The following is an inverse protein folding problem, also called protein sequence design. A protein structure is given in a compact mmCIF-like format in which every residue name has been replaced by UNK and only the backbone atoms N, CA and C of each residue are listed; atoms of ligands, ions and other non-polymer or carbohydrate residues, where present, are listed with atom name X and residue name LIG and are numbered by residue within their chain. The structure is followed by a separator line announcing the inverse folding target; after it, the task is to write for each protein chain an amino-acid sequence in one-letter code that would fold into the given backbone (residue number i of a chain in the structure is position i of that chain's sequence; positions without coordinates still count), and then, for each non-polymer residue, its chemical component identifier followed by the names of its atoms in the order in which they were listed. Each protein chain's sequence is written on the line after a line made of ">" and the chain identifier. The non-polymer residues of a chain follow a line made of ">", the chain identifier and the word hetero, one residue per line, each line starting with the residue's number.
data_IF_721497909233
#
_entry.id   IF_721497909233
#
_cell.length_a   1.000
_cell.length_b   1.000
_cell.length_c   1.000
_cell.angle_alpha   90.00
_cell.angle_beta   90.00
_cell.angle_gamma   90.00
#
_symmetry.space_group_name_H-M   'P 1'
#
loop_
_entity.id
_entity.type
_entity.pdbx_description
1 polymer ?
#
# COMPACT_ATOMS: atom_id res chain seq x y z
N UNK A 1 27.71 45.70 -53.39
CA UNK A 1 26.86 45.64 -53.29
C UNK A 1 27.02 44.52 -52.28
N UNK A 2 26.76 45.22 -50.98
CA UNK A 2 26.76 44.44 -49.43
C UNK A 2 25.38 43.74 -49.54
N UNK A 3 25.71 42.63 -49.42
CA UNK A 3 24.29 41.69 -48.77
C UNK A 3 24.48 41.48 -47.26
N UNK A 4 23.37 42.37 -47.02
CA UNK A 4 22.98 41.85 -45.35
C UNK A 4 22.93 40.40 -45.21
N UNK A 5 23.86 39.96 -44.24
CA UNK A 5 23.75 38.76 -43.86
C UNK A 5 22.82 39.14 -42.64
N UNK A 6 21.79 37.54 -43.27
CA UNK A 6 20.52 37.71 -41.70
C UNK A 6 21.08 36.46 -40.92
N UNK A 7 21.45 37.59 -39.74
CA UNK A 7 22.02 36.58 -38.78
C UNK A 7 20.60 35.75 -38.38
N UNK A 8 20.04 34.61 -38.45
CA UNK A 8 18.78 33.77 -38.03
C UNK A 8 19.51 33.51 -36.58
N UNK A 9 18.49 34.26 -35.29
CA UNK A 9 18.60 33.88 -33.92
C UNK A 9 18.54 32.57 -33.84
N UNK A 10 19.59 31.68 -33.40
CA UNK A 10 19.47 30.27 -33.58
C UNK A 10 18.50 30.57 -31.80
N UNK A 11 17.49 30.53 -32.12
CA UNK A 11 16.38 30.00 -30.71
C UNK A 11 16.82 29.02 -29.70
N UNK A 12 17.73 28.97 -28.98
CA UNK A 12 18.15 27.38 -28.23
C UNK A 12 17.40 28.04 -27.28
N UNK A 13 16.13 26.57 -28.08
CA UNK A 13 15.07 26.11 -27.06
C UNK A 13 15.68 25.39 -25.93
N UNK A 14 15.73 25.85 -25.00
CA UNK A 14 16.49 24.81 -23.74
C UNK A 14 15.31 24.14 -23.11
N UNK A 15 15.11 23.28 -23.70
CA UNK A 15 14.22 22.83 -23.31
C UNK A 15 14.76 22.40 -21.07
N UNK A 16 13.87 22.99 -20.71
CA UNK A 16 14.02 22.85 -19.42
C UNK A 16 13.29 21.60 -19.04
N UNK A 17 13.97 20.32 -18.92
CA UNK A 17 13.91 18.95 -18.16
C UNK A 17 13.46 19.46 -16.74
N UNK A 18 12.75 20.38 -16.57
CA UNK A 18 11.79 19.89 -15.37
C UNK A 18 12.05 18.33 -15.16
N UNK A 19 13.10 17.79 -14.58
CA UNK A 19 12.80 16.69 -14.17
C UNK A 19 12.22 16.77 -13.11
N UNK A 20 10.76 16.59 -12.79
CA UNK A 20 9.86 16.34 -12.49
C UNK A 20 10.15 15.26 -11.44
N UNK A 21 11.01 15.12 -10.39
CA UNK A 21 11.18 14.10 -9.64
C UNK A 21 9.82 13.84 -9.49
N UNK A 22 9.19 12.70 -9.71
CA UNK A 22 7.96 11.90 -9.49
C UNK A 22 8.23 11.22 -7.83
N UNK A 23 7.62 12.36 -7.12
CA UNK A 23 7.72 12.24 -5.75
C UNK A 23 7.48 10.57 -5.46
N UNK A 24 7.69 9.52 -5.34
CA UNK A 24 6.66 8.35 -5.39
C UNK A 24 5.87 8.41 -4.41
N UNK A 25 4.51 8.59 -4.38
CA UNK A 25 3.67 8.56 -3.95
C UNK A 25 3.79 7.27 -2.73
N UNK A 26 3.50 7.57 -1.97
CA UNK A 26 3.64 6.23 -0.34
C UNK A 26 2.75 5.16 -1.19
N UNK A 27 3.97 4.30 -1.11
CA UNK A 27 2.88 2.70 -1.79
C UNK A 27 2.21 2.33 -0.82
N UNK A 28 2.69 2.70 0.52
CA UNK A 28 1.83 1.62 1.68
C UNK A 28 1.04 2.38 2.48
N UNK A 29 -0.24 1.65 2.45
CA UNK A 29 -1.40 1.90 3.65
C UNK A 29 -1.10 1.77 5.08
N UNK A 30 -1.95 2.05 6.08
CA UNK A 30 -1.49 0.96 6.94
C UNK A 30 -3.25 0.96 8.09
N UNK A 31 -4.15 0.69 8.57
CA UNK A 31 -5.04 0.40 8.91
C UNK A 31 -5.16 -0.24 10.52
N UNK A 32 -5.21 0.05 11.61
CA UNK A 32 -5.74 -0.52 12.46
C UNK A 32 -6.43 -1.29 12.89
N UNK A 33 -6.70 -2.55 13.36
CA UNK A 33 -7.76 -3.50 13.36
C UNK A 33 -8.33 -2.81 13.93
N UNK A 34 -10.01 -3.07 13.85
CA UNK A 34 -11.27 -2.47 14.52
C UNK A 34 -11.30 -2.73 16.12
N UNK A 35 -10.78 -4.45 16.12
CA UNK A 35 -10.98 -4.94 17.61
C UNK A 35 -10.15 -4.21 19.08
N UNK A 36 -10.71 -3.36 19.74
CA UNK A 36 -10.14 -2.50 20.31
C UNK A 36 -9.32 -3.10 21.51
N UNK A 37 -9.41 -4.06 21.92
CA UNK A 37 -8.26 -4.82 22.78
C UNK A 37 -6.82 -5.32 22.03
N UNK A 38 -7.19 -5.19 20.55
CA UNK A 38 -6.15 -5.82 20.01
C UNK A 38 -5.42 -4.67 19.33
N UNK A 39 -3.91 -4.43 19.37
CA UNK A 39 -2.78 -3.53 19.14
C UNK A 39 -2.07 -3.74 17.92
N UNK A 40 -3.08 -4.61 16.90
CA UNK A 40 -2.67 -4.91 15.46
C UNK A 40 -2.97 -3.74 14.22
N UNK A 41 -1.76 -3.86 13.09
CA UNK A 41 -2.10 -2.69 12.24
C UNK A 41 -1.15 -3.60 11.33
N UNK A 42 -2.55 -3.16 10.09
CA UNK A 42 -2.64 -3.89 8.66
C UNK A 42 -1.61 -2.87 8.06
N UNK A 43 -0.56 -3.39 6.93
CA UNK A 43 0.10 -2.77 6.22
C UNK A 43 -0.21 -3.57 4.45
N UNK A 44 -0.81 -2.92 3.85
CA UNK A 44 -0.79 -3.05 2.36
C UNK A 44 -0.21 -2.36 1.10
N UNK A 45 0.04 -2.55 0.30
CA UNK A 45 0.73 -2.26 -0.75
C UNK A 45 0.11 -1.88 -1.43
N UNK A 46 -0.38 -0.67 -1.66
CA UNK A 46 -1.17 0.00 -2.94
C UNK A 46 -1.44 -0.56 -4.12
N UNK A 47 -0.44 -1.05 -5.20
CA UNK A 47 -0.08 -1.32 -6.11
C UNK A 47 -0.78 -2.49 -6.45
N UNK A 48 0.21 -3.66 -5.45
CA UNK A 48 0.28 -5.02 -5.71
C UNK A 48 -1.07 -5.35 -4.37
N UNK A 49 -1.74 -4.76 -3.47
CA UNK A 49 -2.58 -5.60 -2.92
C UNK A 49 -1.98 -6.79 -1.67
N UNK A 50 -0.66 -6.57 -1.57
CA UNK A 50 -0.11 -7.32 -0.76
C UNK A 50 -0.53 -7.23 0.76
N UNK A 51 -1.15 -7.91 1.48
CA UNK A 51 -0.96 -7.09 2.98
C UNK A 51 0.01 -8.43 3.90
N UNK A 52 0.61 -7.35 4.92
CA UNK A 52 1.11 -7.82 5.95
C UNK A 52 0.40 -7.77 7.11
N UNK A 53 0.71 -7.54 8.48
CA UNK A 53 0.46 -6.87 9.41
C UNK A 53 1.36 -7.35 10.97
N UNK A 54 1.86 -6.07 11.84
CA UNK A 54 2.26 -6.75 12.98
C UNK A 54 1.26 -6.05 14.22
N UNK A 55 2.10 -6.61 15.22
CA UNK A 55 1.45 -5.99 16.63
C UNK A 55 2.83 -6.29 17.77
N UNK A 56 2.98 -5.58 18.90
CA UNK A 56 3.04 -5.52 19.87
C UNK A 56 3.27 -6.89 20.03
N UNK A 57 4.45 -7.63 20.53
CA UNK A 57 5.16 -9.00 20.86
C UNK A 57 5.37 -9.23 22.56
N UNK A 58 5.11 -9.88 23.39
CA UNK A 58 5.91 -9.81 25.02
C UNK A 58 7.16 -10.95 24.43
N UNK A 59 8.12 -10.35 24.83
CA UNK A 59 9.88 -11.16 25.04
C UNK A 59 10.25 -11.48 26.64
N UNK A 60 10.30 -12.05 27.14
CA UNK A 60 10.56 -12.19 28.46
C UNK A 60 12.27 -11.43 28.47
N UNK A 61 12.54 -10.99 29.41
CA UNK A 61 13.94 -9.78 30.03
C UNK A 61 13.99 -8.91 29.02
N UNK A 62 12.94 -8.68 27.77
CA UNK A 62 13.05 -7.19 26.69
C UNK A 62 11.80 -6.20 27.19
N UNK A 63 12.13 -5.35 26.55
CA UNK A 63 10.79 -4.27 26.03
C UNK A 63 9.61 -4.92 25.23
N UNK A 64 9.95 -5.87 24.85
CA UNK A 64 9.06 -6.65 23.55
C UNK A 64 9.45 -6.24 22.68
N UNK A 65 8.98 -6.93 21.95
CA UNK A 65 9.40 -6.90 19.53
C UNK A 65 8.15 -6.80 19.43
N UNK A 66 8.77 -5.96 17.97
CA UNK A 66 7.11 -6.31 17.09
C UNK A 66 7.51 -7.40 16.21
N UNK A 67 6.07 -8.39 16.67
CA UNK A 67 6.03 -9.62 15.92
C UNK A 67 5.14 -9.04 15.14
N UNK A 68 5.23 -9.48 13.43
CA UNK A 68 4.81 -9.22 12.04
C UNK A 68 4.28 -10.63 11.49
N UNK A 69 3.39 -10.70 11.20
CA UNK A 69 2.63 -11.64 9.92
C UNK A 69 2.81 -11.40 8.21
N UNK A 70 3.19 -12.57 8.23
CA UNK A 70 3.75 -12.19 6.43
C UNK A 70 2.71 -12.88 5.57
N UNK A 71 2.41 -12.31 4.48
CA UNK A 71 1.46 -12.62 3.69
C UNK A 71 0.93 -14.79 3.36
N UNK A 72 0.24 -14.89 3.76
CA UNK A 72 -0.04 -15.95 3.64
C UNK A 72 -1.01 -16.17 2.30
N UNK A 73 -2.08 -17.49 2.75
CA UNK A 73 -3.48 -17.29 1.47
C UNK A 73 -3.87 -16.24 1.29
N UNK A 74 -3.60 -15.86 -0.17
CA UNK A 74 -5.20 -14.76 -0.79
C UNK A 74 -4.25 -13.64 -0.86
N UNK A 75 -3.22 -13.44 0.66
CA UNK A 75 -2.74 -11.98 1.09
C UNK A 75 -1.85 -11.66 0.32
N UNK A 76 -1.12 -12.68 -0.66
CA UNK A 76 0.04 -12.43 -1.55
C UNK A 76 -0.63 -11.43 -2.70
N UNK A 77 0.96 -10.84 -3.36
CA UNK A 77 0.43 -10.05 -4.42
C UNK A 77 -0.52 -10.30 -5.12
N UNK A 78 -1.64 -9.67 -5.33
CA UNK A 78 -2.85 -9.38 -6.56
C UNK A 78 -2.20 -8.62 -8.13
N UNK A 79 -3.23 -8.81 -9.07
CA UNK A 79 -2.81 -7.90 -10.68
C UNK A 79 -3.06 -6.55 -10.03
N UNK A 80 -2.22 -6.33 -10.56
CA UNK A 80 -1.66 -4.40 -10.32
C UNK A 80 -2.74 -3.64 -10.44
N UNK A 81 -3.29 -3.02 -9.64
CA UNK A 81 -4.85 -1.80 -9.34
C UNK A 81 -4.45 -0.87 -8.27
N UNK A 82 -5.68 -0.65 -8.00
CA UNK A 82 -5.49 0.45 -7.03
C UNK A 82 -6.22 -0.16 -5.64
N UNK A 83 -5.65 -0.56 -4.47
CA UNK A 83 -5.69 -1.19 -3.14
C UNK A 83 -5.85 -0.09 -2.32
N UNK A 84 -7.06 -0.56 -1.57
CA UNK A 84 -7.38 0.12 -0.16
C UNK A 84 -7.22 -0.88 1.23
N UNK A 85 -7.54 -0.34 2.20
CA UNK A 85 -8.25 -1.01 3.24
C UNK A 85 -9.57 -0.28 4.05
N UNK A 86 -9.94 -0.97 4.10
CA UNK A 86 -10.89 -0.29 5.10
C UNK A 86 -11.60 -1.37 6.43
N UNK A 87 -11.81 -0.33 7.84
CA UNK A 87 -12.22 -1.36 9.02
C UNK A 87 -13.66 -1.34 9.23
N UNK A 88 -14.36 -2.75 9.40
CA UNK A 88 -15.49 -2.04 10.12
C UNK A 88 -15.36 -1.63 11.31
N UNK A 89 -16.76 -1.68 11.73
CA UNK A 89 -16.99 -0.57 12.62
C UNK A 89 -17.39 -2.30 13.77
N UNK A 90 -17.33 -3.35 13.19
CA UNK A 90 -17.48 -4.37 14.27
C UNK A 90 -16.35 -4.65 15.46
N UNK A 91 -16.26 -4.38 16.86
CA UNK A 91 -15.29 -3.95 17.91
C UNK A 91 -14.40 -5.33 18.35
N UNK A 92 -14.98 -6.64 17.65
CA UNK A 92 -14.49 -7.77 17.76
C UNK A 92 -13.82 -8.62 16.36
N UNK A 93 -13.63 -7.21 15.29
CA UNK A 93 -13.13 -8.04 14.18
C UNK A 93 -11.64 -7.69 14.15
N UNK A 94 -11.08 -9.11 14.33
CA UNK A 94 -9.64 -8.58 14.61
C UNK A 94 -8.95 -8.83 12.99
N UNK A 95 -9.84 -8.55 11.94
CA UNK A 95 -9.55 -8.09 10.33
C UNK A 95 -9.64 -7.38 9.97
N UNK A 96 -9.16 -6.87 8.24
CA UNK A 96 -9.55 -5.38 7.86
C UNK A 96 -10.21 -5.81 6.17
N UNK A 97 -10.82 -4.99 5.64
CA UNK A 97 -11.40 -5.31 3.94
C UNK A 97 -10.32 -4.54 3.17
N UNK A 98 -9.57 -5.42 2.42
CA UNK A 98 -9.06 -4.83 1.55
C UNK A 98 -9.69 -4.94 -0.09
N UNK A 99 -9.85 -3.25 -0.50
CA UNK A 99 -10.66 -3.70 -1.36
C UNK A 99 -9.67 -3.11 -3.14
N UNK A 100 -10.31 -3.57 -3.56
CA UNK A 100 -9.82 -3.04 -5.28
C UNK A 100 -10.76 -2.07 -5.60
N UNK A 101 -10.24 -0.49 -5.86
CA UNK A 101 -10.74 0.71 -5.96
C UNK A 101 -11.16 1.01 -7.55
N UNK A 102 -10.90 0.21 -8.15
CA UNK A 102 -10.83 -0.04 -9.95
C UNK A 102 -12.29 -1.11 -10.03
N UNK A 103 -12.25 -2.62 -9.58
CA UNK A 103 -13.28 -3.98 -9.88
C UNK A 103 -13.95 -3.73 -8.69
N UNK A 104 -14.07 -3.29 -7.84
CA UNK A 104 -14.62 -3.16 -6.72
C UNK A 104 -14.97 -4.46 -5.71
N UNK A 105 -14.26 -4.96 -5.87
CA UNK A 105 -13.68 -6.49 -5.29
C UNK A 105 -13.64 -6.02 -3.90
N UNK A 106 -13.85 -7.03 -3.28
CA UNK A 106 -13.76 -6.72 -1.10
C UNK A 106 -13.14 -8.31 -0.68
N UNK A 107 -12.18 -8.45 0.15
CA UNK A 107 -11.68 -9.35 1.01
C UNK A 107 -11.37 -8.80 2.08
N UNK A 108 -11.99 -10.03 2.73
CA UNK A 108 -11.64 -9.57 4.72
C UNK A 108 -10.39 -10.43 4.72
N UNK A 109 -9.47 -9.75 5.43
CA UNK A 109 -8.31 -10.33 5.71
C UNK A 109 -7.95 -9.90 7.23
N UNK A 110 -7.50 -11.60 7.56
CA UNK A 110 -7.17 -11.57 8.81
C UNK A 110 -5.90 -12.42 9.32
N UNK A 111 -5.64 -12.25 10.74
CA UNK A 111 -3.92 -13.55 11.09
C UNK A 111 -4.64 -14.98 11.18
N UNK A 112 -4.22 -15.48 10.52
CA UNK A 112 -4.44 -17.54 10.97
C UNK A 112 -3.31 -17.95 11.09
N UNK A 113 -2.79 -18.87 12.09
CA UNK A 113 -1.84 -19.61 11.88
C UNK A 113 -0.74 -18.88 11.42
N UNK A 114 -0.55 -17.75 12.07
CA UNK A 114 1.19 -16.68 11.79
C UNK A 114 1.05 -16.13 10.53
N UNK A 115 -0.13 -15.49 10.11
CA UNK A 115 0.08 -15.58 8.50
C UNK A 115 -1.27 -14.51 8.40
N UNK A 116 -0.92 -13.38 7.79
CA UNK A 116 -2.32 -12.95 7.07
C UNK A 116 -2.85 -13.70 6.04
N UNK A 117 -3.87 -13.68 6.13
CA UNK A 117 -4.90 -14.60 4.90
C UNK A 117 -5.99 -13.67 4.61
N UNK A 118 -6.16 -13.77 3.09
CA UNK A 118 -7.55 -12.95 2.73
C UNK A 118 -8.91 -14.07 2.28
N UNK A 119 -9.71 -13.94 2.06
CA UNK A 119 -11.18 -14.50 1.46
C UNK A 119 -11.77 -14.50 0.45
N UNK A 120 -11.66 -14.84 -0.61
CA UNK A 120 -12.27 -14.83 -2.04
C UNK A 120 -13.73 -14.25 -1.26
N UNK A 121 -13.80 -13.40 -2.48
CA UNK A 121 -15.52 -13.46 -2.46
C UNK A 121 -16.37 -15.12 -3.07
N UNK A 122 -17.07 -15.10 -2.14
CA UNK A 122 -18.53 -15.40 -2.87
C UNK A 122 -18.71 -15.34 -3.66
N UNK A 123 -19.19 -16.69 -5.00
CA UNK A 123 -19.88 -16.17 -5.92
C UNK A 123 -21.42 -16.13 -5.49
#
# INVERSE_FOLDING_TARGET
>A
MLRPSTARPVLALIALLCGTGLAAAANYEFLAAPEIDLNRVYRLDKATGEIGACQYGLKENSVGVTLCYPPGEGAGAQPSSEYGLIASRHEREGGVFRVDLRTGTMAICYVLNDQVVCTPQAK
#
